data_IF_415922792847
#
_entry.id   IF_415922792847
#
_cell.length_a   1.000
_cell.length_b   1.000
_cell.length_c   1.000
_cell.angle_alpha   90.00
_cell.angle_beta   90.00
_cell.angle_gamma   90.00
#
_symmetry.space_group_name_H-M   'P 1'
#
loop_
_entity.id
_entity.type
_entity.pdbx_description
1 polymer ?
#
# COMPACT_ATOMS: atom_id res chain seq x y z
N UNK A 1 12.84 -18.39 3.70
CA UNK A 1 12.86 -18.09 2.83
C UNK A 1 12.41 -18.60 1.13
N UNK A 2 13.15 -19.98 1.15
CA UNK A 2 12.67 -20.44 -0.01
C UNK A 2 11.19 -21.49 0.19
N UNK A 3 10.75 -21.47 1.30
CA UNK A 3 9.54 -22.10 0.90
C UNK A 3 8.40 -21.11 0.62
N UNK A 4 8.85 -19.42 0.68
CA UNK A 4 8.04 -18.56 -0.17
C UNK A 4 7.51 -18.72 -1.61
N UNK A 5 8.75 -18.64 -2.23
CA UNK A 5 8.43 -19.03 -3.53
C UNK A 5 7.51 -20.11 -4.29
N UNK A 6 7.41 -21.04 -3.22
CA UNK A 6 6.26 -21.96 -4.00
C UNK A 6 5.23 -22.14 -3.32
N UNK A 7 4.87 -21.06 -2.36
CA UNK A 7 3.18 -21.25 -1.68
C UNK A 7 2.66 -19.49 -1.91
N UNK A 8 2.65 -19.18 -3.46
CA UNK A 8 2.12 -17.84 -3.84
C UNK A 8 0.72 -17.46 -3.15
N UNK A 9 -0.55 -18.28 -2.81
CA UNK A 9 -1.34 -17.79 -2.15
C UNK A 9 -1.20 -17.73 -0.90
N UNK A 10 -0.11 -18.43 -0.10
CA UNK A 10 0.31 -18.17 1.20
C UNK A 10 0.59 -16.67 1.40
N UNK A 11 1.26 -16.51 0.14
CA UNK A 11 2.26 -14.85 0.43
C UNK A 11 1.19 -14.19 0.10
N UNK A 12 0.02 -14.15 -1.26
CA UNK A 12 -1.19 -13.31 -1.35
C UNK A 12 -2.34 -13.10 -0.43
N UNK A 13 -2.38 -14.39 0.28
CA UNK A 13 -3.25 -13.82 1.75
C UNK A 13 -2.40 -13.21 2.69
N UNK A 14 -1.05 -13.68 2.68
CA UNK A 14 -0.69 -12.34 3.96
C UNK A 14 -0.78 -11.19 3.57
N UNK A 15 -0.28 -10.88 2.24
CA UNK A 15 -0.38 -9.37 1.78
C UNK A 15 -1.70 -8.58 1.84
N UNK A 16 -2.98 -9.02 1.54
CA UNK A 16 -4.38 -9.30 1.82
C UNK A 16 -4.75 -8.65 2.61
N UNK A 17 -4.12 -9.84 3.85
CA UNK A 17 -4.25 -9.52 5.60
C UNK A 17 -3.71 -8.28 5.98
N UNK A 18 -2.43 -7.75 5.14
CA UNK A 18 -1.54 -6.76 5.82
C UNK A 18 -2.64 -5.27 5.14
N UNK A 19 -3.00 -5.40 3.74
CA UNK A 19 -4.18 -4.39 2.69
C UNK A 19 -5.26 -4.18 3.54
N UNK A 20 -6.01 -5.13 4.09
CA UNK A 20 -7.46 -5.19 4.46
C UNK A 20 -7.47 -4.89 5.74
N UNK A 21 -6.74 -5.08 6.37
CA UNK A 21 -6.94 -4.86 8.04
C UNK A 21 -6.06 -3.08 7.98
N UNK A 22 -5.61 -2.71 7.35
CA UNK A 22 -4.91 -1.36 7.15
C UNK A 22 -5.02 -0.86 8.77
N UNK A 23 -3.89 -1.28 9.20
CA UNK A 23 -3.58 -1.39 10.66
C UNK A 23 -2.99 -0.07 10.92
N UNK A 24 -2.51 0.78 9.67
CA UNK A 24 -2.31 1.90 10.13
C UNK A 24 -2.42 2.85 8.84
N UNK A 25 -3.75 3.41 9.04
CA UNK A 25 -4.32 4.15 7.64
C UNK A 25 -3.39 5.31 7.27
N UNK A 26 -2.70 6.34 8.12
CA UNK A 26 -1.97 6.96 8.06
C UNK A 26 -0.59 6.24 8.25
N UNK A 27 0.61 7.04 7.25
CA UNK A 27 2.31 6.50 7.89
C UNK A 27 2.43 7.29 8.74
N UNK A 28 3.48 7.14 9.79
CA UNK A 28 3.74 8.29 10.66
C UNK A 28 4.16 9.72 10.44
N UNK A 29 3.88 10.95 10.81
CA UNK A 29 4.53 12.29 10.54
C UNK A 29 5.31 12.26 9.97
N UNK A 30 5.72 12.61 8.79
CA UNK A 30 6.45 13.16 7.81
C UNK A 30 6.52 14.77 8.00
N UNK A 31 7.97 15.05 8.06
CA UNK A 31 7.95 17.18 7.49
C UNK A 31 8.94 17.70 6.85
N UNK A 32 8.59 18.17 5.95
CA UNK A 32 9.26 19.27 4.83
C UNK A 32 10.23 19.40 5.43
N UNK A 33 11.68 19.15 4.18
CA UNK A 33 12.55 19.26 5.25
C UNK A 33 13.27 20.73 4.91
N UNK A 34 13.02 21.48 3.77
CA UNK A 34 12.77 22.67 2.87
C UNK A 34 11.34 23.05 2.75
N UNK A 35 11.51 24.43 1.94
CA UNK A 35 10.12 25.10 1.56
C UNK A 35 10.28 24.58 0.24
N UNK A 36 9.09 23.52 -0.33
CA UNK A 36 8.70 22.79 -1.41
C UNK A 36 7.76 23.38 -2.65
N UNK A 37 7.20 23.15 -3.39
CA UNK A 37 5.96 23.00 -4.23
C UNK A 37 5.58 21.93 -4.69
N UNK A 38 4.37 21.85 -4.07
CA UNK A 38 3.51 20.12 -4.68
C UNK A 38 2.63 20.52 -5.03
N UNK A 39 2.21 20.43 -6.18
CA UNK A 39 0.62 20.18 -7.07
C UNK A 39 -0.16 22.05 -7.03
N UNK A 40 1.17 22.39 -7.34
CA UNK A 40 0.84 24.02 -7.10
C UNK A 40 0.85 24.96 -6.00
N UNK A 41 0.93 23.77 -5.11
CA UNK A 41 0.69 24.38 -3.46
C UNK A 41 1.89 24.50 -2.85
N UNK A 42 2.88 26.16 -2.34
CA UNK A 42 3.81 25.96 -1.68
C UNK A 42 3.62 25.20 -0.32
N UNK A 43 4.42 24.28 0.38
CA UNK A 43 4.25 23.98 1.28
C UNK A 43 5.65 24.65 2.49
N UNK A 44 5.71 24.88 3.40
CA UNK A 44 6.89 25.77 3.84
C UNK A 44 7.57 24.46 5.01
N UNK A 45 8.81 24.94 4.52
CA UNK A 45 9.93 24.05 5.67
C UNK A 45 8.92 23.38 7.21
N UNK A 46 9.11 22.56 7.61
CA UNK A 46 8.82 22.09 8.88
C UNK A 46 7.16 21.45 8.92
N UNK A 47 6.72 21.84 7.78
CA UNK A 47 4.92 22.01 7.93
C UNK A 47 5.17 19.48 7.66
N UNK A 48 4.25 19.47 8.68
CA UNK A 48 3.91 18.06 8.69
C UNK A 48 3.05 17.71 7.80
N UNK A 49 3.76 16.61 7.61
CA UNK A 49 2.69 15.67 6.25
C UNK A 49 1.99 14.03 6.77
N UNK A 50 1.03 13.77 6.58
CA UNK A 50 0.33 12.67 7.08
C UNK A 50 -0.02 12.02 5.56
N UNK A 51 0.74 11.39 5.56
CA UNK A 51 0.37 10.77 3.58
C UNK A 51 -0.55 9.73 4.24
N UNK A 52 -1.99 9.28 3.54
CA UNK A 52 -2.96 8.25 3.72
C UNK A 52 -2.58 7.46 3.38
N UNK A 53 -2.12 6.24 3.84
CA UNK A 53 -2.26 4.92 3.15
C UNK A 53 -3.09 3.89 2.80
N UNK A 54 -4.45 3.92 3.81
CA UNK A 54 -5.88 3.80 3.33
C UNK A 54 -6.06 4.24 1.86
N UNK A 55 -5.82 5.40 1.80
CA UNK A 55 -6.27 5.68 -0.06
C UNK A 55 -5.46 5.05 -0.86
N UNK A 56 -4.13 4.25 -0.53
CA UNK A 56 -3.24 3.92 -1.60
C UNK A 56 -4.30 2.40 -1.52
N UNK A 57 -3.91 1.90 -0.47
CA UNK A 57 -4.14 0.32 -0.17
C UNK A 57 -5.73 -0.03 -0.60
N UNK A 58 -6.58 0.89 -0.09
CA UNK A 58 -8.04 0.24 -0.92
C UNK A 58 -8.52 1.72 -2.39
N UNK A 59 -7.62 1.77 -3.33
CA UNK A 59 -7.58 2.37 -4.57
C UNK A 59 -8.21 1.12 -5.34
N UNK A 60 -9.43 1.57 -5.90
CA UNK A 60 -10.26 0.60 -6.89
C UNK A 60 -9.48 0.48 -8.16
N UNK A 61 -8.44 1.09 -8.58
CA UNK A 61 -7.82 1.42 -9.90
C UNK A 61 -6.95 -0.48 -9.95
N UNK A 62 -6.46 -0.84 -8.57
CA UNK A 62 -5.29 -1.61 -8.56
C UNK A 62 -6.39 -2.83 -7.90
N UNK A 63 -6.92 -2.49 -6.67
CA UNK A 63 -7.78 -3.83 -5.97
C UNK A 63 -9.37 -3.36 -6.04
N UNK A 64 -9.69 -4.39 -7.10
CA UNK A 64 -11.13 -4.57 -7.88
C UNK A 64 -12.23 -4.68 -6.29
N UNK A 65 -13.30 -3.90 -6.05
CA UNK A 65 -13.69 -4.21 -4.89
C UNK A 65 -12.58 -4.12 -3.52
N UNK A 66 -12.71 -3.28 -3.05
CA UNK A 66 -10.96 -2.54 -2.31
C UNK A 66 -11.72 -3.78 -0.91
N UNK A 67 -13.06 -3.12 -0.53
CA UNK A 67 -13.28 -3.38 0.83
C UNK A 67 -14.24 -4.99 1.25
N UNK A 68 -13.63 -5.74 -0.19
CA UNK A 68 -13.92 -7.18 0.06
C UNK A 68 -12.44 -7.79 0.36
N UNK A 69 -12.11 -8.49 0.90
CA UNK A 69 -11.21 -9.29 1.51
C UNK A 69 -11.27 -10.43 0.09
N UNK A 70 -10.37 -10.58 -0.63
CA UNK A 70 -9.24 -11.45 -1.82
C UNK A 70 -7.97 -11.16 -2.28
N UNK A 71 -8.04 -12.49 -1.69
CA UNK A 71 -6.40 -12.55 -2.19
C UNK A 71 -5.43 -12.85 -3.65
N UNK A 72 -6.85 -12.56 -4.81
CA UNK A 72 -6.58 -12.81 -5.73
C UNK A 72 -6.14 -11.16 -6.40
N UNK A 73 -6.44 -10.30 -5.46
CA UNK A 73 -5.84 -8.77 -5.52
C UNK A 73 -4.17 -8.93 -5.62
N UNK A 74 -3.75 -10.33 -4.71
CA UNK A 74 -2.04 -10.39 -5.33
C UNK A 74 -1.70 -11.63 -5.75
N UNK A 75 -2.62 -11.81 -6.48
CA UNK A 75 -1.82 -13.29 -7.86
C UNK A 75 -2.36 -12.61 -9.64
N UNK A 76 -1.50 -13.31 -10.11
CA UNK A 76 -1.55 -12.57 -11.33
C UNK A 76 -2.49 -14.55 -12.47
N UNK A 77 -2.70 -14.08 -13.38
CA UNK A 77 -4.27 -15.26 -13.75
C UNK A 77 -3.41 -16.11 -14.03
N UNK A 78 -2.18 -16.60 -13.51
CA UNK A 78 -1.23 -18.09 -13.69
C UNK A 78 -1.28 -18.77 -12.60
N UNK A 79 -1.89 -17.85 -11.31
CA UNK A 79 -1.85 -18.14 -9.95
C UNK A 79 -0.91 -17.82 -8.97
N UNK A 80 0.31 -17.18 -9.95
CA UNK A 80 1.97 -16.69 -9.27
C UNK A 80 1.53 -15.74 -8.17
N UNK A 81 1.98 -15.20 -7.31
CA UNK A 81 2.15 -14.29 -6.82
C UNK A 81 2.74 -12.87 -7.39
N UNK A 82 1.92 -11.61 -7.68
CA UNK A 82 2.16 -10.19 -7.83
C UNK A 82 2.57 -9.44 -7.05
N UNK A 83 3.56 -8.92 -6.78
CA UNK A 83 3.82 -7.77 -6.46
C UNK A 83 2.89 -6.50 -6.91
N UNK A 84 2.31 -5.66 -6.13
CA UNK A 84 1.48 -4.42 -6.04
C UNK A 84 2.53 -3.16 -6.26
N UNK A 85 2.63 -2.07 -6.70
CA UNK A 85 3.08 -0.79 -6.19
C UNK A 85 2.30 -0.24 -5.39
N UNK A 86 1.04 -0.52 -5.49
CA UNK A 86 0.09 0.50 -4.62
C UNK A 86 0.35 -0.39 -2.75
N UNK A 87 0.88 -1.49 -2.50
CA UNK A 87 1.22 -2.14 -1.45
C UNK A 87 2.34 -1.73 -0.84
N UNK A 88 1.81 -0.60 0.30
CA UNK A 88 2.29 0.44 1.01
C UNK A 88 2.31 0.63 2.23
N UNK A 89 1.94 -0.85 2.69
CA UNK A 89 1.71 -1.06 4.19
C UNK A 89 2.61 -0.81 5.31
N UNK A 90 3.70 -0.52 4.80
CA UNK A 90 4.82 0.03 5.62
C UNK A 90 5.49 1.10 4.72
N UNK A 91 4.96 2.13 4.60
CA UNK A 91 5.21 3.26 3.82
C UNK A 91 6.20 3.19 2.55
N UNK A 92 6.62 3.90 2.05
CA UNK A 92 7.53 3.88 0.46
C UNK A 92 9.09 4.48 1.25
#
# INVERSE_FOLDING_TARGET
MQDKSHMPYTDAVIHEIQRYADLLPTSLPHAVTRDIKFRNYLIPKGTDILASLTSVLHDDKEFPNPGVFDPGHFLDESGNFRRSDYFVAFST
#
